data_IF_410090515451
#
_entry.id   IF_410090515451
#
_cell.length_a   1.000
_cell.length_b   1.000
_cell.length_c   1.000
_cell.angle_alpha   90.00
_cell.angle_beta   90.00
_cell.angle_gamma   90.00
#
_symmetry.space_group_name_H-M   'P 1'
#
loop_
_entity.id
_entity.type
_entity.pdbx_description
1 polymer ?
#
# COMPACT_ATOMS: atom_id res chain seq x y z
N UNK A 1 2.32 6.22 -23.28
CA UNK A 1 2.61 5.77 -21.75
C UNK A 1 1.36 6.39 -21.18
N UNK A 2 0.11 5.27 -20.55
CA UNK A 2 -1.08 5.57 -20.07
C UNK A 2 -0.98 6.08 -18.68
N UNK A 3 -0.57 6.58 -18.33
CA UNK A 3 0.13 7.39 -16.81
C UNK A 3 -0.56 8.18 -16.16
N UNK A 4 -1.71 8.93 -17.28
CA UNK A 4 -2.74 10.14 -16.74
C UNK A 4 -4.02 9.49 -15.99
N UNK A 5 -4.06 9.14 -15.00
CA UNK A 5 -4.74 8.89 -14.01
C UNK A 5 -5.05 7.31 -13.49
N UNK A 6 -3.82 7.11 -13.24
CA UNK A 6 -3.61 5.62 -12.82
C UNK A 6 -3.09 5.99 -11.32
N UNK A 7 -3.93 6.57 -11.00
CA UNK A 7 -3.06 6.86 -9.54
C UNK A 7 -1.52 6.30 -9.03
N UNK A 8 -0.49 6.92 -9.67
CA UNK A 8 0.84 6.03 -9.86
C UNK A 8 1.28 6.68 -8.15
N UNK A 9 1.04 7.89 -7.61
CA UNK A 9 1.57 7.63 -6.68
C UNK A 9 1.27 6.46 -5.69
N UNK A 10 0.01 6.12 -5.50
CA UNK A 10 -0.90 5.24 -4.34
C UNK A 10 -0.12 4.00 -4.96
N UNK A 11 -0.11 3.72 -6.62
CA UNK A 11 0.03 2.47 -6.81
C UNK A 11 1.26 1.87 -6.52
N UNK A 12 2.76 2.78 -6.79
CA UNK A 12 4.14 2.92 -6.71
C UNK A 12 4.26 2.64 -4.88
N UNK A 13 3.39 3.76 -4.14
CA UNK A 13 3.69 3.22 -2.76
C UNK A 13 3.05 2.16 -1.78
N UNK A 14 1.90 1.67 -3.09
CA UNK A 14 2.22 0.47 -2.51
C UNK A 14 2.65 -0.84 -2.82
N UNK A 15 3.82 -0.21 -3.89
CA UNK A 15 4.47 -1.64 -4.30
C UNK A 15 5.54 -1.68 -3.28
N UNK A 16 6.14 -0.29 -2.95
CA UNK A 16 7.06 -0.27 -2.19
C UNK A 16 7.20 -0.62 -0.43
N UNK A 17 5.78 -0.04 -0.08
CA UNK A 17 5.31 -0.75 0.87
C UNK A 17 5.94 -2.36 1.43
N UNK A 18 5.37 -2.90 0.20
CA UNK A 18 4.99 -4.74 -0.10
C UNK A 18 6.86 -5.00 0.05
N UNK A 19 7.90 -4.29 -0.59
CA UNK A 19 8.94 -4.68 -0.60
C UNK A 19 9.95 -4.63 0.62
N UNK A 20 9.24 -3.05 1.76
CA UNK A 20 9.71 -2.88 2.85
C UNK A 20 9.59 -3.67 3.53
N UNK A 21 8.10 -4.58 3.98
CA UNK A 21 7.49 -5.77 4.38
C UNK A 21 8.06 -7.08 4.29
N UNK A 22 8.72 -7.10 3.32
CA UNK A 22 8.99 -8.61 2.94
C UNK A 22 10.12 -8.42 3.38
N UNK A 23 11.19 -7.42 2.93
CA UNK A 23 12.54 -7.22 3.17
C UNK A 23 12.71 -6.79 5.20
N UNK A 24 11.87 -6.68 5.45
CA UNK A 24 11.89 -6.41 7.19
C UNK A 24 12.74 -6.77 8.04
N UNK A 25 12.46 -8.67 7.92
CA UNK A 25 13.50 -9.77 8.95
C UNK A 25 14.64 -9.37 8.64
N UNK A 26 14.93 -8.86 7.32
CA UNK A 26 16.76 -8.67 7.14
C UNK A 26 17.04 -7.39 7.09
N UNK A 27 16.60 -6.97 7.18
CA UNK A 27 17.02 -5.05 7.20
C UNK A 27 16.55 -4.32 8.11
N UNK A 28 15.68 -4.97 9.60
CA UNK A 28 15.03 -4.43 10.61
C UNK A 28 16.68 -3.98 12.00
N UNK A 29 17.34 -4.93 11.68
CA UNK A 29 18.69 -4.95 12.63
C UNK A 29 19.67 -3.66 11.96
N UNK A 30 19.82 -3.35 10.94
CA UNK A 30 20.82 -2.62 10.06
C UNK A 30 19.91 -1.16 9.71
N UNK A 31 18.97 -0.75 9.31
CA UNK A 31 18.25 0.08 9.05
C UNK A 31 16.92 0.71 10.02
N UNK A 32 17.59 1.49 10.91
CA UNK A 32 16.84 2.46 12.33
C UNK A 32 15.59 2.59 11.64
N UNK A 33 15.63 3.28 10.70
CA UNK A 33 14.43 4.01 9.92
C UNK A 33 13.27 3.05 8.99
N UNK A 34 13.30 1.75 9.16
CA UNK A 34 12.61 1.17 8.39
C UNK A 34 11.59 1.15 8.86
N UNK A 35 11.24 0.61 10.23
CA UNK A 35 9.93 0.93 10.86
C UNK A 35 8.77 1.99 10.61
N UNK A 36 9.52 2.99 10.74
CA UNK A 36 9.14 4.38 10.41
C UNK A 36 8.66 4.63 8.93
N UNK A 37 9.48 4.14 8.07
CA UNK A 37 9.06 4.26 6.76
C UNK A 37 8.22 3.49 6.38
N UNK A 38 7.89 1.91 6.89
CA UNK A 38 7.02 1.11 6.46
C UNK A 38 5.61 2.13 7.04
N UNK A 39 5.48 2.42 8.40
CA UNK A 39 4.73 3.27 9.01
C UNK A 39 3.82 4.46 8.50
N UNK A 40 5.19 5.52 7.55
CA UNK A 40 4.78 6.13 6.80
C UNK A 40 3.86 6.02 5.61
N UNK A 41 4.61 4.86 4.71
CA UNK A 41 3.87 4.69 3.70
C UNK A 41 2.47 3.54 4.20
N UNK A 42 2.33 2.71 5.49
CA UNK A 42 1.16 2.67 5.53
C UNK A 42 -0.24 3.45 5.90
N UNK A 43 0.17 4.48 6.39
CA UNK A 43 -0.69 5.53 6.85
C UNK A 43 -1.20 6.82 5.81
N UNK A 44 0.00 6.86 4.68
CA UNK A 44 0.04 7.36 3.34
C UNK A 44 -1.53 6.32 2.51
N UNK A 45 -1.17 5.38 2.21
CA UNK A 45 -2.11 4.33 1.47
C UNK A 45 -3.35 4.41 2.59
N UNK A 46 -3.75 4.38 3.61
CA UNK A 46 -4.76 4.31 4.37
C UNK A 46 -5.93 5.36 4.43
N UNK A 47 -4.85 6.69 4.08
CA UNK A 47 -5.97 8.31 4.00
C UNK A 47 -6.57 8.05 2.48
N UNK A 48 -5.63 7.44 1.52
CA UNK A 48 -6.27 7.75 -0.02
C UNK A 48 -6.87 6.11 -0.30
N UNK A 49 -7.02 5.11 0.25
CA UNK A 49 -7.73 4.04 0.24
C UNK A 49 -9.44 4.35 0.09
N UNK A 50 -10.26 4.77 0.49
CA UNK A 50 -11.32 5.02 0.44
C UNK A 50 -11.59 5.78 -0.87
N UNK A 51 -10.96 6.56 -1.45
CA UNK A 51 -10.79 7.39 -2.31
C UNK A 51 -10.00 6.52 -3.74
N UNK A 52 -9.85 5.40 -3.87
CA UNK A 52 -9.33 4.95 -4.63
C UNK A 52 -10.38 4.63 -5.99
N UNK A 53 -10.21 4.53 -7.30
CA UNK A 53 -11.14 4.56 -8.18
C UNK A 53 -10.93 3.42 -9.24
N UNK A 54 -9.40 3.23 -8.93
CA UNK A 54 -9.24 2.11 -10.19
C UNK A 54 -8.68 0.38 -9.26
N UNK A 55 -9.99 -0.55 -10.17
CA UNK A 55 -9.37 -1.95 -9.78
C UNK A 55 -7.98 -2.46 -9.12
N UNK A 56 -7.14 -2.17 -10.08
CA UNK A 56 -5.81 -2.37 -9.84
C UNK A 56 -4.97 -1.77 -8.61
N UNK A 57 -5.28 -0.40 -8.40
CA UNK A 57 -4.66 0.54 -7.43
C UNK A 57 -5.07 -0.37 -6.13
N UNK A 58 -6.27 -0.21 -6.19
CA UNK A 58 -7.15 -0.85 -5.01
C UNK A 58 -6.58 -2.44 -4.66
N UNK A 59 -6.97 -3.11 -5.40
CA UNK A 59 -6.23 -4.77 -5.09
C UNK A 59 -4.69 -4.41 -4.48
N UNK A 60 -3.51 -3.88 -5.35
CA UNK A 60 -2.53 -3.67 -4.59
C UNK A 60 -2.16 -3.39 -3.34
N UNK A 61 -3.11 -1.67 -2.67
CA UNK A 61 -3.14 -1.00 -1.92
C UNK A 61 -3.86 -1.99 -0.83
N UNK A 62 -4.62 -2.88 -1.08
CA UNK A 62 -5.49 -3.45 0.11
C UNK A 62 -4.41 -4.32 0.27
N UNK A 63 -3.91 -4.84 -0.57
CA UNK A 63 -2.58 -6.15 -0.33
C UNK A 63 -1.51 -5.69 0.75
N UNK A 64 -1.02 -4.47 0.48
CA UNK A 64 -0.09 -3.75 0.96
C UNK A 64 -0.28 -3.41 2.47
N UNK A 65 -1.81 -3.06 2.64
CA UNK A 65 -2.34 -2.78 3.81
C UNK A 65 -2.72 -3.23 4.89
N UNK A 66 -3.13 -4.71 4.20
CA UNK A 66 -3.25 -5.47 4.92
C UNK A 66 -1.85 -6.73 5.63
N UNK A 67 -0.93 -6.62 4.82
CA UNK A 67 0.29 -6.97 4.97
C UNK A 67 1.02 -6.50 6.59
N UNK A 68 0.88 -5.24 6.26
CA UNK A 68 1.57 -3.97 7.06
C UNK A 68 0.54 -3.42 8.82
N UNK A 69 -0.69 -4.67 8.73
CA UNK A 69 -1.46 -4.72 9.79
C UNK A 69 -2.31 -3.82 9.68
N UNK A 70 -2.64 -3.07 8.57
CA UNK A 70 -3.49 -1.62 8.42
C UNK A 70 -4.57 -1.18 7.48
N UNK A 71 -4.69 -2.64 7.21
CA UNK A 71 -6.05 -2.84 6.58
C UNK A 71 -7.61 -2.63 7.81
N UNK A 72 -8.40 -1.49 7.80
CA UNK A 72 -9.53 -1.20 8.36
C UNK A 72 -10.61 -1.94 7.77
N UNK A 73 -11.05 -1.86 6.65
CA UNK A 73 -12.28 -3.04 6.04
C UNK A 73 -11.49 -3.35 4.17
N UNK A 74 -12.13 -4.45 3.95
CA UNK A 74 -12.05 -5.11 2.38
C UNK A 74 -13.31 -4.30 1.57
N UNK A 75 -14.56 -3.60 2.37
CA UNK A 75 -15.28 -3.14 1.83
C UNK A 75 -15.13 -2.47 0.29
N UNK A 76 -13.87 -1.50 0.02
CA UNK A 76 -13.57 -1.14 -1.14
C UNK A 76 -12.33 -2.23 -2.23
N UNK A 77 -12.27 -3.10 -1.65
CA UNK A 77 -12.10 -4.04 -2.33
C UNK A 77 -13.37 -4.54 -3.36
N UNK A 78 -13.98 -5.16 -2.54
CA UNK A 78 -15.28 -5.42 -2.78
C UNK A 78 -16.25 -4.66 -3.46
N UNK A 79 -15.98 -3.56 -3.92
CA UNK A 79 -16.75 -2.95 -4.74
C UNK A 79 -16.17 -3.06 -6.10
N UNK A 80 -15.44 -3.66 -6.74
CA UNK A 80 -14.28 -4.15 -7.60
C UNK A 80 -14.34 -5.65 -7.72
N UNK A 81 -14.98 -6.40 -7.39
CA UNK A 81 -14.56 -7.98 -7.14
C UNK A 81 -16.37 -8.55 -7.80
N UNK A 82 -16.38 -7.78 -9.09
CA UNK A 82 -17.51 -8.48 -9.86
C UNK A 82 -17.07 -8.04 -11.69
#
# INVERSE_FOLDING_TARGET
>A
GGYQGAEPEVSLTAFVLIALEEARETCKDHINSLDDSIKKAANFLARRYEQLARPYTVALASYALALAGKLNSEKVLMRFSK
#
